data_IF_761326674493
#
_entry.id   IF_761326674493
#
_cell.length_a   1.000
_cell.length_b   1.000
_cell.length_c   1.000
_cell.angle_alpha   90.00
_cell.angle_beta   90.00
_cell.angle_gamma   90.00
#
_symmetry.space_group_name_H-M   'P 1'
#
loop_
_entity.id
_entity.type
_entity.pdbx_description
1 polymer ?
#
# COMPACT_ATOMS: atom_id res chain seq x y z
N UNK A 1 0.30 -13.23 -1.73
CA UNK A 1 1.06 -11.97 -1.63
C UNK A 1 1.65 -11.31 -3.07
N UNK A 2 1.91 -10.31 -3.55
CA UNK A 2 1.84 -9.52 -4.69
C UNK A 2 2.33 -8.28 -4.43
N UNK A 3 3.74 -8.01 -5.53
CA UNK A 3 4.53 -6.83 -5.22
C UNK A 3 4.28 -6.22 -6.53
N UNK A 4 4.46 -4.57 -5.85
CA UNK A 4 4.00 -3.16 -6.42
C UNK A 4 4.79 -2.20 -6.23
N UNK A 5 4.05 -0.93 -6.49
CA UNK A 5 4.53 0.10 -6.20
C UNK A 5 3.48 1.03 -5.96
N UNK A 6 3.20 2.18 -4.73
CA UNK A 6 2.94 2.66 -4.35
C UNK A 6 2.49 3.95 -5.02
N UNK A 7 2.39 4.61 -6.39
CA UNK A 7 2.62 5.69 -6.84
C UNK A 7 1.80 7.05 -7.17
N UNK A 8 0.49 6.82 -5.55
CA UNK A 8 -0.27 8.15 -5.32
C UNK A 8 -0.99 7.45 -4.13
N UNK A 9 -0.75 8.78 -3.20
CA UNK A 9 -1.55 8.93 -2.12
C UNK A 9 -2.64 10.09 -1.51
N UNK A 10 -3.77 10.47 -1.55
CA UNK A 10 -4.43 10.99 -1.71
C UNK A 10 -4.92 11.55 0.06
N UNK A 11 -4.37 12.48 0.87
CA UNK A 11 -5.17 12.87 1.99
C UNK A 11 -6.39 13.15 2.23
N UNK A 12 -6.80 13.12 3.25
CA UNK A 12 -5.93 12.95 4.54
C UNK A 12 -5.76 11.86 5.11
N UNK A 13 -4.69 11.09 5.03
CA UNK A 13 -4.34 9.63 5.51
C UNK A 13 -3.33 8.63 4.82
N UNK A 14 -2.31 9.52 5.19
CA UNK A 14 -1.31 7.95 5.30
C UNK A 14 -0.20 7.93 6.56
N UNK A 15 -1.12 8.87 7.34
CA UNK A 15 0.18 8.44 8.96
C UNK A 15 -0.67 7.38 9.50
N UNK A 16 -1.78 6.46 9.20
CA UNK A 16 -2.25 5.13 9.90
C UNK A 16 -3.64 5.45 10.71
N UNK A 17 -3.86 6.94 10.59
CA UNK A 17 -4.93 7.06 11.81
C UNK A 17 -6.25 7.56 10.88
N UNK A 18 -5.80 8.39 9.41
CA UNK A 18 -7.18 8.85 9.43
C UNK A 18 -7.70 8.25 7.35
N UNK A 19 -8.83 8.51 6.96
CA UNK A 19 -9.59 7.72 6.17
C UNK A 19 -8.61 8.77 4.89
N UNK A 20 -8.41 7.77 3.89
CA UNK A 20 -7.11 8.34 3.01
C UNK A 20 -7.29 7.18 1.72
N UNK A 21 -6.86 7.53 0.66
CA UNK A 21 -7.38 6.45 -0.40
C UNK A 21 -5.67 6.55 -1.07
N UNK A 22 -5.19 5.43 -1.68
CA UNK A 22 -3.80 5.11 -1.89
C UNK A 22 -4.16 4.59 -3.67
N UNK A 23 -3.03 4.13 -4.54
CA UNK A 23 -3.33 4.00 -5.80
C UNK A 23 -1.58 3.07 -5.86
N UNK A 24 -1.68 1.56 -6.60
CA UNK A 24 -0.90 1.01 -6.41
C UNK A 24 -0.88 0.08 -7.81
N UNK A 25 0.56 0.12 -8.06
CA UNK A 25 0.80 -0.35 -9.28
C UNK A 25 1.09 -1.85 -9.71
N UNK A 26 0.74 -2.71 -9.47
CA UNK A 26 1.21 -4.15 -9.24
C UNK A 26 2.21 -4.20 -10.27
N UNK A 27 3.19 -5.29 -10.67
CA UNK A 27 4.61 -5.46 -11.13
C UNK A 27 3.84 -6.06 -12.86
N UNK A 28 2.75 -6.41 -12.77
CA UNK A 28 1.55 -7.11 -14.05
C UNK A 28 1.47 -5.92 -14.75
N UNK A 29 1.52 -4.69 -14.38
CA UNK A 29 0.76 -3.50 -14.69
C UNK A 29 -0.41 -3.21 -14.13
N UNK A 30 -1.02 -3.90 -13.72
CA UNK A 30 -2.43 -3.81 -12.76
C UNK A 30 -2.45 -2.56 -12.18
N UNK A 31 -3.59 -1.90 -12.25
CA UNK A 31 -3.92 -0.55 -11.26
C UNK A 31 -5.30 -1.09 -10.21
N UNK A 32 -4.36 -1.18 -8.29
CA UNK A 32 -5.62 -1.60 -7.31
C UNK A 32 -5.41 -0.34 -6.86
N UNK A 33 -6.77 0.11 -5.88
CA UNK A 33 -6.87 1.28 -5.11
C UNK A 33 -6.77 0.50 -3.67
N UNK A 34 -6.84 0.98 -2.34
CA UNK A 34 -6.70 0.67 -1.07
C UNK A 34 -7.54 1.80 -0.11
N UNK A 35 -7.67 1.40 0.97
CA UNK A 35 -8.14 2.90 1.85
C UNK A 35 -7.59 2.67 3.17
N UNK A 36 -7.21 3.80 3.56
CA UNK A 36 -6.46 3.40 5.30
C UNK A 36 -7.60 4.44 6.14
N UNK A 37 -7.23 3.98 7.48
CA UNK A 37 -6.47 2.77 7.94
C UNK A 37 -6.58 1.44 7.71
N UNK A 38 -7.82 0.93 6.90
CA UNK A 38 -8.09 -0.32 7.35
C UNK A 38 -7.42 -1.39 6.46
N UNK A 39 -6.74 -1.06 5.28
CA UNK A 39 -6.24 -1.89 4.50
C UNK A 39 -4.41 -1.84 4.74
N UNK A 40 -4.31 -0.59 5.33
CA UNK A 40 -2.92 -0.87 5.53
C UNK A 40 -2.49 -0.69 7.38
N UNK A 41 -3.28 -1.71 7.76
CA UNK A 41 -3.48 -1.82 9.18
C UNK A 41 -2.75 -0.72 10.04
N UNK A 42 -3.41 -0.03 10.00
CA UNK A 42 -2.86 1.53 10.78
C UNK A 42 -1.62 1.65 10.41
N UNK A 43 -0.74 1.79 9.79
CA UNK A 43 0.70 1.62 9.23
C UNK A 43 0.81 3.05 8.57
N UNK A 44 1.77 3.46 8.75
CA UNK A 44 2.31 4.14 7.36
C UNK A 44 2.78 4.32 6.17
N UNK A 45 2.46 4.64 5.35
CA UNK A 45 3.06 4.28 3.82
C UNK A 45 3.63 5.66 3.00
N UNK A 46 4.52 5.24 2.34
CA UNK A 46 5.25 5.68 1.73
C UNK A 46 5.23 5.64 0.12
N UNK A 47 5.17 6.64 -0.70
CA UNK A 47 5.37 6.00 -1.74
C UNK A 47 6.51 5.69 -2.22
N UNK A 48 6.80 4.62 -2.88
CA UNK A 48 7.69 3.61 -3.22
C UNK A 48 6.92 1.97 -3.54
N UNK A 49 7.85 1.02 -3.05
CA UNK A 49 7.69 -0.14 -3.51
C UNK A 49 6.76 -0.72 -1.59
N UNK A 50 5.78 -1.73 -2.38
CA UNK A 50 4.75 -2.25 -1.48
C UNK A 50 4.42 -3.87 -1.84
N UNK A 51 4.18 -4.55 -0.50
CA UNK A 51 3.74 -5.64 -0.81
C UNK A 51 1.78 -5.45 -0.50
N UNK A 52 1.43 -6.72 -1.50
CA UNK A 52 -0.01 -6.09 -1.02
C UNK A 52 -0.88 -7.64 -1.08
N UNK A 53 -1.81 -7.96 -0.76
CA UNK A 53 -2.80 -9.18 -0.65
C UNK A 53 -3.94 -8.43 -1.41
N UNK A 54 -4.82 -9.45 -2.53
CA UNK A 54 -6.00 -9.39 -2.85
C UNK A 54 -6.94 -10.42 -1.92
N UNK A 55 -8.25 -9.99 -2.41
CA UNK A 55 -9.41 -10.52 -1.92
C UNK A 55 -9.25 -12.44 -2.68
N UNK A 56 -10.51 -13.34 -2.74
CA UNK A 56 -10.45 -14.14 -3.29
C UNK A 56 -11.12 -14.10 -4.66
N UNK A 57 -11.53 -12.73 -4.82
CA UNK A 57 -12.14 -12.63 -6.12
C UNK A 57 -10.89 -11.42 -7.25
N UNK A 58 -9.90 -11.68 -6.47
CA UNK A 58 -8.42 -10.75 -6.85
C UNK A 58 -8.38 -9.68 -7.52
N UNK A 59 -9.67 -8.94 -6.79
CA UNK A 59 -10.21 -7.36 -7.46
C UNK A 59 -10.12 -6.72 -6.94
N UNK A 60 -10.22 -6.44 -5.29
CA UNK A 60 -9.63 -5.93 -3.94
C UNK A 60 -8.73 -6.37 -3.26
N UNK A 61 -8.15 -4.96 -2.80
CA UNK A 61 -7.00 -5.18 -1.56
C UNK A 61 -7.40 -5.53 -0.37
N UNK A 62 -7.07 -6.69 0.29
CA UNK A 62 -7.42 -7.16 1.83
C UNK A 62 -6.41 -6.61 2.63
N UNK A 63 -5.24 -6.17 2.27
CA UNK A 63 -4.19 -6.20 2.84
C UNK A 63 -3.12 -4.94 2.09
N UNK A 64 -2.02 -3.95 2.52
CA UNK A 64 -1.04 -3.66 1.92
C UNK A 64 0.01 -3.20 3.03
N UNK A 65 1.16 -3.50 2.84
CA UNK A 65 2.17 -3.33 3.76
C UNK A 65 3.44 -2.70 2.66
N UNK A 66 4.24 -1.99 3.73
CA UNK A 66 5.51 -1.22 2.83
C UNK A 66 6.26 -2.36 2.59
N UNK A 67 6.95 -2.29 1.38
CA UNK A 67 8.54 -3.12 1.49
C UNK A 67 9.37 -2.40 2.33
N UNK A 68 9.78 -2.59 3.78
CA UNK A 68 11.24 -2.26 3.39
C UNK A 68 12.11 -2.33 2.64
N UNK A 69 12.56 -1.37 2.13
CA UNK A 69 13.63 -1.66 1.54
C UNK A 69 13.98 -0.41 2.59
N UNK A 70 15.10 -0.88 2.97
CA UNK A 70 15.67 -0.47 3.89
C UNK A 70 16.93 0.71 3.21
N UNK A 71 16.39 2.12 3.35
CA UNK A 71 17.16 3.13 2.38
C UNK A 71 18.26 3.45 3.37
N UNK A 72 18.62 3.35 4.34
CA UNK A 72 20.02 3.83 5.12
C UNK A 72 20.10 3.02 6.27
N UNK A 73 20.98 2.29 6.43
CA UNK A 73 21.76 1.27 7.43
C UNK A 73 21.18 1.00 8.67
N UNK A 74 20.99 -0.03 9.47
CA UNK A 74 20.57 -0.37 10.83
C UNK A 74 21.35 0.91 11.83
N UNK A 75 21.06 1.21 12.45
CA UNK A 75 21.55 2.01 13.59
C UNK A 75 21.75 1.10 14.65
#
# INVERSE_FOLDING_TARGET
MADGNLDNLFPPGNNGTAHGVGMITGNDGSSFVFQTPRDNNNSQLSLGPITYTLDASGKHIESVTQTTDNPLGGS
#
